data_IF_367370363403
#
_entry.id   IF_367370363403
#
_cell.length_a   1.000
_cell.length_b   1.000
_cell.length_c   1.000
_cell.angle_alpha   90.00
_cell.angle_beta   90.00
_cell.angle_gamma   90.00
#
_symmetry.space_group_name_H-M   'P 1'
#
loop_
_entity.id
_entity.type
_entity.pdbx_description
1 polymer ?
#
# COMPACT_ATOMS: atom_id res chain seq x y z
N UNK A 1 -8.18 -18.38 -12.97
CA UNK A 1 -8.20 -16.69 -13.12
C UNK A 1 -7.55 -16.14 -12.15
N UNK A 2 -6.18 -15.87 -12.20
CA UNK A 2 -5.64 -15.24 -11.50
C UNK A 2 -6.29 -13.71 -11.66
N UNK A 3 -7.06 -13.03 -10.91
CA UNK A 3 -7.71 -11.59 -11.34
C UNK A 3 -6.59 -10.79 -10.63
N UNK A 4 -5.62 -11.18 -9.87
CA UNK A 4 -4.31 -10.65 -9.62
C UNK A 4 -2.96 -10.99 -10.41
N UNK A 5 -2.57 -9.76 -11.67
CA UNK A 5 -1.54 -10.58 -12.54
C UNK A 5 0.06 -9.53 -12.09
N UNK A 6 -0.21 -8.59 -11.37
CA UNK A 6 0.64 -7.72 -10.72
C UNK A 6 0.61 -8.20 -9.26
N UNK A 7 2.25 -8.10 -9.03
CA UNK A 7 2.34 -7.07 -7.05
C UNK A 7 1.82 -6.21 -6.70
N UNK A 8 1.06 -6.10 -5.49
CA UNK A 8 0.62 -4.58 -4.91
C UNK A 8 1.50 -3.96 -3.86
N UNK A 9 1.07 -2.53 -4.17
CA UNK A 9 1.43 -2.40 -2.93
C UNK A 9 0.87 -1.62 -2.43
N UNK A 10 0.96 -1.95 -0.99
CA UNK A 10 -0.32 -1.70 0.52
C UNK A 10 0.38 -0.26 1.10
N UNK A 11 -0.76 0.21 1.58
CA UNK A 11 -0.86 1.45 3.03
C UNK A 11 -1.79 1.28 3.92
N UNK A 12 -1.30 0.99 5.12
CA UNK A 12 -2.28 0.93 6.18
C UNK A 12 -2.72 2.11 6.57
N UNK A 13 -3.22 3.50 6.65
CA UNK A 13 -2.84 4.92 7.18
C UNK A 13 -3.24 4.60 8.18
N UNK A 14 -4.47 4.14 8.81
CA UNK A 14 -5.50 3.52 9.55
C UNK A 14 -6.34 2.07 9.65
N UNK A 15 -6.70 2.06 10.87
CA UNK A 15 -6.87 0.62 11.35
C UNK A 15 -8.75 0.17 10.40
N UNK A 16 -9.00 0.94 9.91
CA UNK A 16 -9.85 0.60 9.21
C UNK A 16 -9.92 1.31 7.84
N UNK A 17 -8.92 1.64 7.28
CA UNK A 17 -8.36 1.71 5.95
C UNK A 17 -7.61 1.03 5.26
N UNK A 18 -7.24 0.67 4.43
CA UNK A 18 -6.10 -0.38 3.56
C UNK A 18 -6.52 0.14 2.07
N UNK A 19 -5.15 0.82 2.06
CA UNK A 19 -4.95 1.36 0.21
C UNK A 19 -4.35 0.36 -0.45
N UNK A 20 -4.56 -0.19 -1.44
CA UNK A 20 -3.55 -0.77 -2.74
C UNK A 20 -3.53 -0.40 -3.59
N UNK A 21 -2.44 -0.45 -4.45
CA UNK A 21 -2.52 0.09 -5.85
C UNK A 21 -1.30 -1.46 -6.62
N UNK A 22 -1.40 -1.53 -8.31
CA UNK A 22 -0.48 -2.59 -8.93
C UNK A 22 1.28 -1.80 -8.95
N UNK A 23 1.98 -2.56 -8.28
CA UNK A 23 3.58 -2.45 -7.80
C UNK A 23 3.85 -1.91 -9.29
N UNK A 24 3.41 -2.14 -10.67
CA UNK A 24 3.89 -1.75 -12.05
C UNK A 24 3.41 -0.35 -12.39
N UNK A 25 2.62 0.24 -11.41
CA UNK A 25 1.98 1.61 -11.56
C UNK A 25 2.39 2.85 -11.04
N UNK A 26 4.18 2.80 -11.24
CA UNK A 26 4.45 4.12 -9.93
C UNK A 26 3.79 5.21 -9.78
N UNK A 27 2.95 5.76 -10.85
CA UNK A 27 2.34 7.19 -10.41
C UNK A 27 1.08 6.71 -9.20
N UNK A 28 0.70 5.70 -9.81
CA UNK A 28 -0.78 5.30 -8.51
C UNK A 28 0.00 5.11 -7.17
N UNK A 29 1.66 4.44 -7.38
CA UNK A 29 2.29 4.25 -6.07
C UNK A 29 2.78 5.44 -5.24
N UNK A 30 2.98 6.53 -5.99
CA UNK A 30 3.75 8.00 -5.65
C UNK A 30 2.35 8.22 -5.03
N UNK A 31 1.37 8.48 -5.68
CA UNK A 31 -0.12 8.94 -5.25
C UNK A 31 -0.66 8.00 -3.65
N UNK A 32 -0.21 7.23 -3.94
CA UNK A 32 -0.81 6.18 -2.62
C UNK A 32 0.18 6.53 -1.62
N UNK A 33 1.84 7.33 -1.84
CA UNK A 33 2.63 7.21 -0.55
C UNK A 33 2.04 9.14 -0.25
N UNK A 34 1.59 9.76 -0.63
CA UNK A 34 1.05 10.97 -0.36
C UNK A 34 -0.24 11.42 0.33
N UNK A 35 -1.15 10.19 -0.72
CA UNK A 35 -2.23 10.09 0.51
C UNK A 35 -2.13 9.22 1.84
N UNK A 36 -1.28 8.06 1.76
CA UNK A 36 -0.89 7.57 3.47
C UNK A 36 -0.62 8.68 4.05
N UNK A 37 0.60 9.02 3.57
CA UNK A 37 0.70 10.24 4.87
C UNK A 37 0.29 11.35 5.20
N UNK A 38 -0.64 11.56 4.02
CA UNK A 38 -1.63 12.99 4.50
C UNK A 38 -2.67 12.13 5.30
N UNK A 39 -3.37 10.94 5.03
CA UNK A 39 -4.28 10.50 5.70
C UNK A 39 -3.82 9.95 7.56
N UNK A 40 -2.27 9.54 7.43
CA UNK A 40 -1.93 9.42 8.79
C UNK A 40 -1.98 11.11 9.39
N UNK A 41 -1.17 12.10 8.66
CA UNK A 41 -1.45 13.34 9.61
C UNK A 41 -3.05 13.87 9.77
N UNK A 42 -3.51 13.78 9.33
CA UNK A 42 -5.33 13.93 9.66
C UNK A 42 -6.12 12.99 10.87
N UNK A 43 -5.75 11.63 10.61
CA UNK A 43 -6.21 11.09 11.58
C UNK A 43 -6.22 11.04 13.12
N UNK A 44 -6.63 10.73 13.48
CA UNK A 44 -6.94 10.90 15.24
C UNK A 44 -6.16 9.42 15.86
N UNK A 45 -6.39 8.22 14.62
CA UNK A 45 -5.81 6.95 15.47
C UNK A 45 -4.96 6.38 14.33
N UNK A 46 -3.87 7.29 14.04
CA UNK A 46 -3.03 6.87 12.63
C UNK A 46 -1.93 5.24 13.52
N UNK A 47 -2.38 4.54 12.23
CA UNK A 47 -1.36 2.95 12.40
C UNK A 47 -0.38 3.24 11.80
N UNK A 48 -0.12 3.36 10.16
CA UNK A 48 1.16 3.42 9.53
C UNK A 48 1.39 4.24 8.80
N UNK A 49 2.68 4.59 8.63
CA UNK A 49 3.67 5.50 7.41
C UNK A 49 3.79 3.78 6.58
N UNK A 50 4.54 2.85 7.06
CA UNK A 50 4.82 2.07 6.11
C UNK A 50 4.06 1.64 5.49
N UNK A 51 4.69 1.65 3.67
CA UNK A 51 4.01 0.80 2.44
C UNK A 51 4.85 -0.79 2.90
N UNK A 52 3.54 -1.68 2.64
CA UNK A 52 3.93 -3.22 2.04
C UNK A 52 3.46 -3.24 0.59
N UNK A 53 4.49 -4.67 0.34
CA UNK A 53 4.86 -5.32 -0.90
C UNK A 53 4.12 -6.83 -0.78
N UNK A 54 2.83 -6.99 -1.22
CA UNK A 54 2.11 -8.38 -1.95
C UNK A 54 2.61 -8.84 -2.91
N UNK A 55 3.37 -9.61 -2.75
CA UNK A 55 4.05 -10.19 -3.58
C UNK A 55 2.87 -11.52 -4.24
N UNK A 56 1.94 -11.75 -5.51
CA UNK A 56 1.11 -12.38 -6.32
C UNK A 56 1.78 -13.98 -5.93
N UNK A 57 2.65 -13.61 -6.58
CA UNK A 57 3.58 -14.74 -7.15
C UNK A 57 4.04 -15.62 -5.63
N UNK A 58 4.71 -15.27 -4.46
CA UNK A 58 4.45 -15.72 -3.71
C UNK A 58 3.08 -15.60 -2.53
N UNK A 59 2.45 -14.95 -2.90
CA UNK A 59 1.16 -14.81 -1.61
C UNK A 59 1.39 -14.33 -0.37
N UNK A 60 2.83 -13.49 -0.40
CA UNK A 60 3.52 -13.05 0.83
C UNK A 60 3.50 -11.80 0.77
N UNK A 61 3.48 -10.80 2.20
CA UNK A 61 3.69 -9.60 2.45
C UNK A 61 4.19 -9.38 3.45
N UNK A 62 5.49 -8.36 2.76
CA UNK A 62 6.92 -8.03 2.78
C UNK A 62 6.62 -6.64 2.77
N UNK A 63 7.86 -5.86 3.97
CA UNK A 63 7.83 -3.90 3.58
C UNK A 63 8.47 -4.10 2.10
N UNK A 64 7.82 -2.94 2.07
CA UNK A 64 8.09 -1.98 0.31
C UNK A 64 9.39 -0.99 0.68
N UNK A 65 10.58 -1.92 0.80
CA UNK A 65 11.86 -0.95 0.18
C UNK A 65 11.55 -0.32 -0.86
N UNK A 66 12.00 1.08 -0.71
CA UNK A 66 12.41 1.84 -1.66
C UNK A 66 13.82 1.81 -2.12
#
# INVERSE_FOLDING_TARGET
MDKLKDDLVLAVPTRDTVLFVPASDRQAVEKLKEHAEGAYDMEKDPVSKGLFLFSQSRKELTDYEV
#
